data_IF_437669647533
#
_entry.id   IF_437669647533
#
_cell.length_a   1.000
_cell.length_b   1.000
_cell.length_c   1.000
_cell.angle_alpha   90.00
_cell.angle_beta   90.00
_cell.angle_gamma   90.00
#
_symmetry.space_group_name_H-M   'P 1'
#
loop_
_entity.id
_entity.type
_entity.pdbx_description
1 polymer ?
#
# COMPACT_ATOMS: atom_id res chain seq x y z
N UNK A 1 7.96 -57.86 -59.74
CA UNK A 1 6.43 -57.97 -59.99
C UNK A 1 5.91 -57.05 -58.41
N UNK A 2 5.46 -55.78 -59.25
CA UNK A 2 3.93 -55.54 -59.90
C UNK A 2 3.48 -55.10 -58.63
N UNK A 3 2.97 -53.94 -59.16
CA UNK A 3 1.72 -53.25 -58.12
C UNK A 3 2.10 -52.04 -56.67
N UNK A 4 1.90 -51.07 -56.77
CA UNK A 4 1.30 -50.29 -57.19
C UNK A 4 -0.67 -50.27 -56.57
N UNK A 5 -0.71 -48.99 -56.62
CA UNK A 5 -1.99 -48.14 -55.95
C UNK A 5 -1.87 -48.08 -54.36
N UNK A 6 -1.83 -46.44 -53.68
CA UNK A 6 -2.41 -45.36 -53.80
C UNK A 6 -4.29 -45.71 -53.37
N UNK A 7 -4.50 -44.42 -52.28
CA UNK A 7 -5.57 -43.79 -51.85
C UNK A 7 -5.20 -43.54 -50.30
N UNK A 8 -4.83 -41.97 -50.10
CA UNK A 8 -6.02 -41.30 -49.55
C UNK A 8 -6.78 -41.70 -48.46
N UNK A 9 -6.45 -40.21 -47.38
CA UNK A 9 -7.81 -40.65 -46.06
C UNK A 9 -6.97 -39.38 -45.09
N UNK A 10 -6.61 -37.73 -45.20
CA UNK A 10 -6.74 -37.13 -44.44
C UNK A 10 -7.93 -37.38 -43.49
N UNK A 11 -7.34 -37.22 -42.06
CA UNK A 11 -8.22 -37.16 -40.79
C UNK A 11 -7.60 -36.27 -40.10
N UNK A 12 -7.83 -35.22 -40.07
CA UNK A 12 -7.76 -34.46 -39.07
C UNK A 12 -8.58 -34.39 -37.74
N UNK A 13 -8.50 -35.33 -36.72
CA UNK A 13 -9.19 -34.97 -36.06
C UNK A 13 -8.19 -34.26 -35.27
N UNK A 14 -8.36 -32.92 -34.96
CA UNK A 14 -8.19 -31.69 -33.90
C UNK A 14 -8.98 -32.15 -32.88
N UNK A 15 -8.96 -33.15 -31.77
CA UNK A 15 -9.83 -32.81 -30.40
C UNK A 15 -9.16 -31.38 -30.25
N UNK A 16 -10.08 -30.46 -30.22
CA UNK A 16 -10.24 -29.00 -29.46
C UNK A 16 -10.93 -29.85 -27.99
N UNK A 17 -9.55 -29.96 -27.34
CA UNK A 17 -10.05 -29.78 -25.71
C UNK A 17 -10.11 -28.70 -25.17
N UNK A 18 -11.77 -28.23 -25.47
CA UNK A 18 -12.68 -27.39 -24.80
C UNK A 18 -12.53 -27.97 -23.19
N UNK A 19 -11.52 -27.77 -22.98
CA UNK A 19 -11.27 -28.01 -21.27
C UNK A 19 -12.22 -26.48 -21.04
N UNK A 20 -13.53 -26.52 -20.98
CA UNK A 20 -14.16 -25.44 -19.77
C UNK A 20 -13.77 -25.84 -18.87
N UNK A 21 -12.54 -25.70 -17.87
CA UNK A 21 -12.28 -25.45 -16.70
C UNK A 21 -13.95 -25.32 -15.82
N UNK A 22 -14.23 -26.26 -15.21
CA UNK A 22 -15.30 -25.34 -14.25
C UNK A 22 -14.35 -24.38 -13.04
N UNK A 23 -13.85 -23.49 -13.21
CA UNK A 23 -13.38 -22.91 -12.26
C UNK A 23 -14.09 -23.05 -10.70
N UNK A 24 -13.62 -23.98 -10.12
CA UNK A 24 -14.41 -24.10 -9.00
C UNK A 24 -15.07 -22.75 -8.25
N UNK A 25 -15.73 -22.63 -7.21
CA UNK A 25 -16.03 -20.86 -6.89
C UNK A 25 -15.17 -21.12 -5.57
N UNK A 26 -14.34 -22.24 -5.24
CA UNK A 26 -12.95 -22.29 -4.13
C UNK A 26 -11.66 -21.02 -5.23
N UNK A 27 -11.48 -21.71 -6.23
CA UNK A 27 -10.41 -21.58 -7.25
C UNK A 27 -10.58 -20.14 -7.46
N UNK A 28 -11.42 -19.50 -7.72
CA UNK A 28 -12.27 -18.02 -7.99
C UNK A 28 -11.94 -17.42 -6.37
N UNK A 29 -12.56 -17.68 -5.26
CA UNK A 29 -12.12 -17.09 -4.07
C UNK A 29 -10.58 -16.80 -3.65
N UNK A 30 -9.91 -18.02 -3.90
CA UNK A 30 -8.51 -17.85 -3.62
C UNK A 30 -7.65 -16.77 -3.99
N UNK A 31 -8.18 -17.13 -5.60
CA UNK A 31 -6.99 -16.13 -6.79
C UNK A 31 -7.32 -14.51 -6.49
N UNK A 32 -8.89 -14.66 -5.55
CA UNK A 32 -8.92 -13.00 -4.80
C UNK A 32 -8.61 -12.62 -3.80
N UNK A 33 -8.51 -13.80 -3.18
CA UNK A 33 -7.94 -13.51 -1.34
C UNK A 33 -6.29 -12.99 -1.85
N UNK A 34 -5.66 -13.78 -3.04
CA UNK A 34 -4.14 -14.01 -2.99
C UNK A 34 -3.85 -12.36 -3.49
N UNK A 35 -4.88 -11.89 -4.36
CA UNK A 35 -4.70 -10.43 -5.11
C UNK A 35 -4.83 -9.51 -3.70
N UNK A 36 -5.67 -9.92 -3.40
CA UNK A 36 -5.86 -8.42 -2.09
C UNK A 36 -4.95 -8.83 -0.88
N UNK A 37 -4.11 -9.52 -0.86
CA UNK A 37 -3.07 -10.01 -0.02
C UNK A 37 -1.76 -9.04 -0.29
N UNK A 38 -1.85 -9.45 -1.97
CA UNK A 38 -0.48 -8.61 -2.48
C UNK A 38 -0.71 -7.22 -2.22
N UNK A 39 -2.20 -6.20 -2.49
CA UNK A 39 -2.54 -5.08 -2.32
C UNK A 39 -2.00 -4.37 -1.10
N UNK A 40 -2.71 -5.35 -0.24
CA UNK A 40 -2.13 -4.98 1.52
C UNK A 40 -0.53 -4.90 1.46
N UNK A 41 0.20 -6.15 1.02
CA UNK A 41 1.53 -6.32 0.94
C UNK A 41 2.41 -4.72 0.03
N UNK A 42 1.59 -4.17 -0.62
CA UNK A 42 1.86 -3.52 -1.53
C UNK A 42 1.97 -1.84 -0.56
N UNK A 43 0.70 -1.58 -0.42
CA UNK A 43 0.59 -0.67 0.62
C UNK A 43 1.42 -0.61 1.78
N UNK A 44 1.66 -1.39 2.28
CA UNK A 44 2.53 -2.20 3.72
C UNK A 44 3.72 -1.41 3.31
N UNK A 45 4.53 -1.38 2.12
CA UNK A 45 5.56 -1.21 1.67
C UNK A 45 5.69 0.19 1.29
N UNK A 46 4.77 0.60 0.54
CA UNK A 46 5.09 2.20 0.38
C UNK A 46 4.75 2.84 1.80
N UNK A 47 3.83 2.60 2.64
CA UNK A 47 3.85 3.11 3.65
C UNK A 47 4.84 3.19 4.64
N UNK A 48 5.58 2.40 4.40
CA UNK A 48 7.09 1.92 5.14
C UNK A 48 8.13 3.08 4.61
N UNK A 49 8.30 3.27 2.98
CA UNK A 49 9.35 4.15 2.52
C UNK A 49 8.40 5.85 3.12
N UNK A 50 7.18 5.89 3.26
CA UNK A 50 7.18 7.03 3.68
C UNK A 50 7.33 7.44 5.34
N UNK A 51 7.07 6.07 6.02
CA UNK A 51 7.56 6.34 7.67
C UNK A 51 8.77 6.84 7.84
N UNK A 52 9.63 6.14 7.22
CA UNK A 52 10.95 6.72 7.10
C UNK A 52 11.14 8.02 6.58
N UNK A 53 10.82 8.60 5.56
CA UNK A 53 10.69 10.33 5.29
C UNK A 53 10.43 10.82 6.67
N UNK A 54 8.74 10.10 6.98
CA UNK A 54 8.22 11.03 8.11
C UNK A 54 9.46 11.44 9.94
N UNK A 55 9.79 10.24 9.66
CA UNK A 55 11.39 10.52 10.54
C UNK A 55 12.12 11.65 10.15
N UNK A 56 13.03 11.63 9.32
CA UNK A 56 14.12 12.34 8.52
C UNK A 56 13.10 13.85 8.69
N UNK A 57 11.73 14.12 8.58
CA UNK A 57 11.01 15.57 8.11
C UNK A 57 11.29 16.14 9.70
N UNK A 58 10.91 15.09 10.81
CA UNK A 58 10.49 15.62 12.03
C UNK A 58 11.93 16.23 12.98
N UNK A 59 12.96 15.59 12.31
CA UNK A 59 14.06 16.00 12.63
C UNK A 59 14.22 17.21 12.37
N UNK A 60 13.83 17.47 11.21
CA UNK A 60 14.65 18.89 10.61
C UNK A 60 13.44 19.91 10.98
N UNK A 61 12.08 19.47 10.99
CA UNK A 61 11.35 20.24 11.85
C UNK A 61 11.88 21.04 13.12
N UNK A 62 12.14 19.36 14.01
CA UNK A 62 12.93 20.06 15.28
C UNK A 62 14.13 20.79 15.39
N UNK A 63 14.96 20.57 14.65
CA UNK A 63 16.31 21.64 14.18
C UNK A 63 15.61 23.02 14.05
N UNK A 64 14.70 23.07 13.55
CA UNK A 64 13.61 24.74 13.30
C UNK A 64 13.18 25.13 14.37
N UNK A 65 12.49 24.17 15.23
CA UNK A 65 11.83 24.56 16.18
C UNK A 65 13.26 25.37 17.76
N UNK A 66 13.98 24.84 17.65
CA UNK A 66 15.11 24.60 18.78
C UNK A 66 15.47 26.30 18.04
N UNK A 67 15.68 26.07 17.03
CA UNK A 67 16.40 27.67 16.21
C UNK A 67 15.62 28.72 16.80
N UNK A 68 13.96 28.56 16.14
CA UNK A 68 13.12 29.65 16.52
C UNK A 68 12.65 30.09 17.99
N UNK A 69 12.82 29.06 19.05
CA UNK A 69 13.07 29.23 19.99
C UNK A 69 13.55 30.30 21.00
N UNK A 70 14.79 30.30 20.54
CA UNK A 70 15.83 31.94 20.40
C UNK A 70 14.98 33.57 20.25
N UNK A 71 14.12 33.21 19.31
CA UNK A 71 13.66 34.17 18.56
C UNK A 71 11.90 34.83 19.39
N UNK A 72 12.37 35.85 19.40
CA UNK A 72 11.02 37.22 19.88
C UNK A 72 10.56 37.88 18.48
N UNK A 73 9.04 38.27 19.28
CA UNK A 73 8.36 38.47 18.06
C UNK A 73 7.12 37.92 17.41
N UNK A 74 6.28 38.71 16.70
CA UNK A 74 4.90 38.45 16.12
C UNK A 74 5.13 37.00 15.27
N UNK A 75 6.69 37.57 14.16
CA UNK A 75 6.76 36.76 13.32
C UNK A 75 7.17 35.25 13.24
N UNK A 76 8.19 35.31 14.79
CA UNK A 76 8.60 34.19 15.07
C UNK A 76 7.40 33.12 15.96
N UNK A 77 6.60 33.77 16.49
CA UNK A 77 5.28 33.22 17.13
C UNK A 77 4.27 32.26 15.62
N UNK A 78 4.33 32.89 14.84
CA UNK A 78 3.55 32.46 13.78
C UNK A 78 4.18 31.19 12.98
N UNK A 79 5.61 31.35 12.51
CA UNK A 79 6.88 30.28 12.38
C UNK A 79 6.64 29.23 13.46
N UNK A 80 6.52 29.23 14.98
CA UNK A 80 6.68 28.23 15.50
C UNK A 80 5.20 27.86 15.94
N UNK A 81 4.02 28.41 15.42
CA UNK A 81 2.48 27.56 15.77
C UNK A 81 2.80 26.69 14.05
N UNK A 82 3.10 26.98 12.91
CA UNK A 82 3.03 26.71 11.65
C UNK A 82 4.35 25.12 11.54
N UNK A 83 5.35 25.42 12.58
CA UNK A 83 6.42 24.18 12.72
C UNK A 83 5.69 23.11 13.69
N UNK A 84 5.11 24.10 14.51
CA UNK A 84 4.23 22.79 15.77
C UNK A 84 3.05 21.94 14.66
N UNK A 85 2.34 22.85 14.56
CA UNK A 85 1.55 22.30 13.47
C UNK A 85 1.69 21.06 12.27
N UNK A 86 3.20 21.23 11.53
CA UNK A 86 3.72 20.42 11.29
C UNK A 86 4.37 19.24 11.61
N UNK A 87 4.64 19.28 12.48
CA UNK A 87 5.53 17.67 13.67
C UNK A 87 4.08 17.33 14.04
N UNK A 88 3.12 17.93 14.61
CA UNK A 88 1.88 16.70 14.48
C UNK A 88 1.02 16.26 13.50
N UNK A 89 1.18 16.92 12.52
CA UNK A 89 0.18 15.97 11.64
C UNK A 89 1.50 14.90 11.29
N UNK A 90 3.18 15.09 11.17
CA UNK A 90 3.73 14.00 11.30
C UNK A 90 3.74 13.00 11.98
N UNK A 91 3.56 13.83 13.20
CA UNK A 91 3.27 12.40 14.40
C UNK A 91 2.42 11.42 14.28
N UNK A 92 1.05 12.14 13.86
CA UNK A 92 -0.06 11.64 13.64
C UNK A 92 -0.20 10.36 12.65
N UNK A 93 0.16 10.56 11.92
CA UNK A 93 0.49 10.28 10.09
C UNK A 93 2.07 8.78 10.81
N UNK A 94 2.63 8.73 11.77
CA UNK A 94 3.66 8.14 12.08
C UNK A 94 2.88 6.79 12.74
N UNK A 95 1.60 7.23 14.35
CA UNK A 95 1.38 6.58 14.67
C UNK A 95 0.31 5.71 14.31
N UNK A 96 -0.39 6.49 13.30
CA UNK A 96 -1.29 5.72 12.45
C UNK A 96 -0.75 4.49 11.40
N UNK A 97 0.55 4.64 10.99
CA UNK A 97 0.78 3.39 10.42
C UNK A 97 1.81 2.47 11.35
N UNK A 98 2.28 2.95 12.55
CA UNK A 98 2.74 2.34 13.78
C UNK A 98 1.43 1.47 14.24
N UNK A 99 0.55 2.05 14.56
CA UNK A 99 -0.87 1.16 14.90
C UNK A 99 -1.34 -0.02 14.09
N UNK A 100 -1.44 0.66 12.72
CA UNK A 100 -1.89 -0.41 11.39
C UNK A 100 -0.84 -1.84 11.50
N UNK A 101 0.58 -1.24 11.67
CA UNK A 101 1.21 -2.34 11.50
C UNK A 101 0.93 -3.50 12.70
N UNK A 102 0.93 -3.15 13.87
CA UNK A 102 0.97 -3.76 15.05
C UNK A 102 -0.48 -4.69 15.44
N UNK A 103 -1.22 -4.05 14.62
CA UNK A 103 -2.64 -4.61 14.95
C UNK A 103 -2.95 -5.98 13.77
N UNK A 104 -2.45 -5.52 12.71
CA UNK A 104 -2.71 -5.99 11.35
C UNK A 104 -2.28 -7.75 11.18
N UNK A 105 -3.51 -8.43 11.47
CA UNK A 105 -2.73 -10.03 11.35
C UNK A 105 -3.48 -10.57 10.13
N UNK A 106 -1.73 -10.41 8.93
CA UNK A 106 -2.02 -10.93 7.64
C UNK A 106 -2.51 -12.95 7.36
N UNK A 107 -1.94 -13.48 8.88
CA UNK A 107 -2.22 -15.10 8.62
C UNK A 107 -3.67 -14.68 8.85
N UNK A 108 -5.23 -14.09 9.36
CA UNK A 108 -6.12 -13.68 9.79
C UNK A 108 -7.46 -14.66 8.48
N UNK A 109 -8.28 -15.44 9.26
CA UNK A 109 -9.31 -16.28 8.33
C UNK A 109 -8.74 -17.20 7.18
N UNK A 110 -7.56 -17.58 7.26
CA UNK A 110 -7.23 -18.95 5.93
C UNK A 110 -7.69 -19.84 6.26
N UNK A 111 -8.64 -20.59 6.49
CA UNK A 111 -9.42 -21.46 6.92
C UNK A 111 -10.96 -21.08 6.14
N UNK A 112 -11.39 -20.04 6.51
CA UNK A 112 -12.55 -19.20 5.65
C UNK A 112 -12.10 -18.58 4.73
N UNK A 113 -12.64 -18.67 2.97
CA UNK A 113 -12.18 -17.92 1.96
C UNK A 113 -12.89 -16.58 1.89
N UNK A 114 -14.31 -16.78 2.52
CA UNK A 114 -14.86 -15.32 2.43
C UNK A 114 -14.89 -14.81 3.60
N UNK A 115 -13.79 -14.75 4.89
CA UNK A 115 -14.07 -13.82 5.94
C UNK A 115 -12.71 -13.58 5.73
N UNK A 116 -11.60 -14.09 4.95
CA UNK A 116 -10.37 -13.95 5.11
C UNK A 116 -10.33 -12.45 3.78
N UNK A 117 -11.36 -12.77 2.64
CA UNK A 117 -11.97 -11.56 1.62
C UNK A 117 -12.23 -10.10 1.96
N UNK A 118 -12.93 -10.49 2.95
CA UNK A 118 -13.48 -9.13 3.85
C UNK A 118 -12.25 -8.90 4.61
N UNK A 119 -12.08 -9.46 5.66
CA UNK A 119 -10.34 -9.35 6.32
C UNK A 119 -9.47 -8.38 5.26
N UNK A 120 -8.75 -8.54 4.66
CA UNK A 120 -7.91 -8.00 4.06
C UNK A 120 -8.74 -7.24 3.16
N UNK A 121 -10.22 -6.95 2.59
CA UNK A 121 -10.50 -5.82 1.84
C UNK A 121 -10.38 -4.72 2.79
N UNK A 122 -10.85 -4.95 3.98
CA UNK A 122 -10.92 -3.53 5.17
C UNK A 122 -9.52 -3.61 5.10
N UNK A 123 -8.07 -4.41 5.38
CA UNK A 123 -6.72 -3.57 5.87
C UNK A 123 -6.28 -3.37 4.05
N UNK A 124 -6.56 -3.39 3.32
CA UNK A 124 -6.26 -2.70 2.29
C UNK A 124 -7.14 -1.64 2.28
N UNK A 125 -8.07 -1.01 3.47
CA UNK A 125 -8.52 0.52 2.69
C UNK A 125 -7.65 1.09 4.16
N UNK A 126 -7.28 0.61 5.23
CA UNK A 126 -6.63 0.92 6.13
C UNK A 126 -4.58 1.32 5.61
N UNK A 127 -4.65 0.34 4.38
CA UNK A 127 -3.58 0.86 4.20
C UNK A 127 -3.29 1.81 3.22
N UNK A 128 -4.29 2.49 2.66
CA UNK A 128 -4.37 3.14 1.87
C UNK A 128 -4.35 4.24 2.23
N UNK A 129 -5.60 4.70 3.37
CA UNK A 129 -5.83 5.55 4.51
C UNK A 129 -4.52 5.89 5.29
N UNK A 130 -3.74 5.09 5.16
CA UNK A 130 -2.43 5.65 6.29
C UNK A 130 -1.23 6.00 5.21
N UNK A 131 -1.25 5.24 4.27
CA UNK A 131 -0.28 5.90 2.78
C UNK A 131 -0.89 7.60 2.58
N UNK A 132 -2.04 7.85 2.52
CA UNK A 132 -2.63 9.17 2.52
C UNK A 132 -2.22 9.86 3.16
N UNK A 133 -2.55 9.58 4.54
CA UNK A 133 -2.18 10.64 5.56
C UNK A 133 -0.79 10.95 5.94
N UNK A 134 0.17 10.07 5.36
CA UNK A 134 1.70 10.25 5.33
C UNK A 134 2.04 11.35 4.21
N UNK A 135 1.51 10.73 2.99
CA UNK A 135 1.72 11.66 1.84
C UNK A 135 0.88 13.34 2.06
N UNK A 136 -0.08 13.18 2.81
CA UNK A 136 -0.70 14.51 2.99
C UNK A 136 0.56 14.97 4.18
N UNK A 137 0.85 14.69 5.12
CA UNK A 137 1.86 15.27 6.24
C UNK A 137 3.41 15.75 5.75
N UNK A 138 3.64 14.94 4.43
CA UNK A 138 5.10 14.79 4.05
C UNK A 138 5.04 16.04 3.17
N UNK A 139 4.39 15.98 2.64
CA UNK A 139 3.57 17.44 1.76
C UNK A 139 3.73 18.82 2.28
N UNK A 140 3.02 18.39 2.96
CA UNK A 140 2.92 19.97 4.38
C UNK A 140 3.76 19.97 4.90
N UNK A 141 4.72 19.76 5.29
CA UNK A 141 6.14 19.32 5.63
C UNK A 141 6.72 19.87 4.50
N UNK A 142 7.13 19.17 3.40
CA UNK A 142 7.98 19.75 2.52
C UNK A 142 7.80 21.04 2.07
N UNK A 143 6.39 21.68 1.83
CA UNK A 143 5.93 23.20 1.28
C UNK A 143 6.22 23.96 2.86
N UNK A 144 6.37 23.78 4.36
CA UNK A 144 6.90 24.51 4.97
C UNK A 144 8.33 24.86 4.65
N UNK A 145 8.94 23.75 4.85
CA UNK A 145 10.74 23.68 4.29
C UNK A 145 11.00 24.63 3.41
N UNK A 146 10.57 24.44 2.24
CA UNK A 146 10.35 24.91 1.01
C UNK A 146 10.51 26.50 1.38
N UNK A 147 9.56 27.04 1.96
CA UNK A 147 8.66 28.54 2.00
C UNK A 147 10.01 29.02 3.46
N UNK A 148 11.13 28.58 3.90
CA UNK A 148 11.98 29.16 4.53
C UNK A 148 13.38 28.92 4.27
N UNK A 149 13.41 28.34 2.81
CA UNK A 149 14.74 28.63 2.06
C UNK A 149 14.69 29.92 1.36
#
# INVERSE_FOLDING_TARGET
MKNFFLLMGAVSFFISCNNADKKSVGGGLKAKADSLYQEVLHGHDEGMVGWMKIEDKKKAIQHLQDSVNTLAGKASADLKERLSGAMNDLQTAYNDMDSWMRDMNLDSATDNLEQRIKYLTAEKLKAVNVKDAIDKSLKKADSLLSSLK
#
